data_IF_134094742734
#
_entry.id   IF_134094742734
#
_cell.length_a   1.000
_cell.length_b   1.000
_cell.length_c   1.000
_cell.angle_alpha   90.00
_cell.angle_beta   90.00
_cell.angle_gamma   90.00
#
_symmetry.space_group_name_H-M   'P 1'
#
loop_
_entity.id
_entity.type
_entity.pdbx_description
1 polymer ?
#
# COMPACT_ATOMS: atom_id res chain seq x y z
N UNK A 1 12.09 0.92 -8.45
CA UNK A 1 10.63 1.71 -8.14
C UNK A 1 10.04 0.56 -7.17
N UNK A 2 9.18 0.72 -5.90
CA UNK A 2 8.67 -0.29 -5.14
C UNK A 2 7.65 -0.72 -5.80
N UNK A 3 7.38 -2.06 -5.75
CA UNK A 3 5.77 -2.67 -6.26
C UNK A 3 4.83 -1.76 -5.75
N UNK A 4 4.73 -1.69 -4.90
CA UNK A 4 3.11 -0.40 -4.64
C UNK A 4 3.18 0.82 -5.32
N UNK A 5 4.21 1.75 -5.50
CA UNK A 5 4.58 2.76 -5.93
C UNK A 5 4.02 2.25 -7.61
N UNK A 6 4.38 1.52 -7.64
CA UNK A 6 4.46 1.44 -9.44
C UNK A 6 3.25 0.76 -9.81
N UNK A 7 2.28 0.24 -9.40
CA UNK A 7 1.02 0.20 -9.55
C UNK A 7 -0.02 1.44 -9.24
N UNK A 8 0.35 2.35 -8.04
CA UNK A 8 -0.04 3.44 -7.47
C UNK A 8 0.16 4.44 -8.61
N UNK A 9 0.89 4.49 -9.36
CA UNK A 9 1.50 5.08 -10.79
C UNK A 9 0.83 4.97 -11.71
N UNK A 10 1.03 3.77 -11.49
CA UNK A 10 0.13 3.04 -13.08
C UNK A 10 -1.59 3.59 -12.62
N UNK A 11 -2.26 3.43 -11.75
CA UNK A 11 -3.47 3.53 -11.31
C UNK A 11 -3.88 5.15 -11.80
N UNK A 12 -3.00 5.83 -10.84
CA UNK A 12 -3.71 7.21 -10.51
C UNK A 12 -3.03 8.36 -11.78
N UNK A 13 -2.12 7.80 -12.45
CA UNK A 13 -1.41 8.34 -13.61
C UNK A 13 -0.92 10.52 -13.16
N UNK A 14 -1.33 10.80 -14.38
CA UNK A 14 -1.08 12.85 -13.56
C UNK A 14 -2.27 13.42 -12.86
N UNK A 15 -3.05 12.05 -12.68
CA UNK A 15 -3.98 12.96 -11.80
C UNK A 15 -4.10 13.11 -10.22
N UNK A 16 -2.54 12.46 -9.85
CA UNK A 16 -1.94 12.14 -8.38
C UNK A 16 -0.81 13.49 -8.39
N UNK A 17 -0.49 13.42 -7.07
CA UNK A 17 0.89 13.64 -7.16
C UNK A 17 1.45 12.43 -5.69
N UNK A 18 2.38 11.76 -5.98
CA UNK A 18 2.87 10.80 -5.64
C UNK A 18 4.43 10.82 -5.58
N UNK A 19 4.15 10.50 -3.44
CA UNK A 19 5.39 10.28 -3.15
C UNK A 19 5.55 9.25 -3.03
N UNK A 20 7.22 8.30 -3.20
CA UNK A 20 7.27 7.17 -2.87
C UNK A 20 8.07 7.23 -1.56
N UNK A 21 8.05 6.77 -0.68
CA UNK A 21 8.95 6.89 0.83
C UNK A 21 9.72 5.66 0.82
N UNK A 22 9.14 4.65 0.45
CA UNK A 22 10.69 3.26 0.64
C UNK A 22 11.44 3.96 -0.94
N UNK A 23 12.32 3.99 -1.02
CA UNK A 23 13.52 4.22 -1.68
C UNK A 23 13.49 3.18 -3.06
N UNK A 24 14.02 3.23 -4.02
CA UNK A 24 14.20 2.12 -4.97
C UNK A 24 15.95 1.20 -4.45
N UNK A 25 15.81 -0.08 -4.51
CA UNK A 25 16.46 -0.91 -3.87
C UNK A 25 16.68 -1.59 -2.47
N UNK A 26 16.04 -0.58 -1.34
CA UNK A 26 15.61 -0.66 -0.27
C UNK A 26 14.40 -1.48 0.23
N UNK A 27 15.03 -2.67 1.17
CA UNK A 27 13.92 -3.45 1.50
C UNK A 27 13.05 -3.10 2.75
N UNK A 28 11.54 -3.56 2.40
CA UNK A 28 10.54 -2.76 2.84
C UNK A 28 10.54 -3.35 4.55
N UNK A 29 10.95 -4.76 4.53
CA UNK A 29 11.00 -5.55 5.96
C UNK A 29 11.69 -5.02 6.86
N UNK A 30 12.63 -4.15 6.02
CA UNK A 30 14.21 -3.15 7.50
C UNK A 30 13.90 -1.94 7.34
N UNK A 31 12.59 -1.64 6.38
CA UNK A 31 12.96 -0.25 6.08
C UNK A 31 12.33 0.63 7.29
N UNK A 32 12.87 1.71 7.85
CA UNK A 32 12.99 2.58 9.17
C UNK A 32 12.13 3.85 8.88
N UNK A 33 10.95 3.99 9.54
CA UNK A 33 10.39 5.41 9.03
C UNK A 33 11.11 6.71 9.27
N UNK A 34 11.42 7.84 8.50
CA UNK A 34 12.50 8.58 8.77
C UNK A 34 11.43 9.83 9.69
N UNK A 35 11.87 11.06 10.47
CA UNK A 35 11.28 12.23 11.16
C UNK A 35 10.59 13.04 9.98
N UNK A 36 11.63 13.13 8.27
CA UNK A 36 11.12 13.61 7.35
C UNK A 36 9.73 13.21 6.92
N UNK A 37 9.36 11.72 7.15
CA UNK A 37 8.49 10.97 6.67
C UNK A 37 6.66 11.60 7.67
N UNK A 38 7.01 12.07 8.96
CA UNK A 38 6.06 12.07 9.21
C UNK A 38 5.48 13.74 9.05
N UNK A 39 5.90 14.10 8.59
CA UNK A 39 5.94 15.97 7.77
C UNK A 39 4.96 15.36 6.37
N UNK A 40 5.39 14.27 5.62
CA UNK A 40 4.58 13.84 4.36
C UNK A 40 3.51 13.13 5.02
N UNK A 41 3.42 12.47 5.81
CA UNK A 41 2.38 11.95 6.36
C UNK A 41 1.30 12.82 6.65
N UNK A 42 1.64 14.29 7.54
CA UNK A 42 0.60 14.83 7.94
C UNK A 42 -0.14 16.07 6.92
N UNK A 43 0.44 16.02 5.27
CA UNK A 43 0.64 16.72 4.75
C UNK A 43 -0.69 15.84 3.65
N UNK A 44 -0.45 14.26 3.42
CA UNK A 44 -1.01 13.48 2.51
C UNK A 44 -2.67 13.51 3.15
N UNK A 45 -3.25 12.98 1.63
CA UNK A 45 -4.98 12.80 2.05
C UNK A 45 -5.25 11.26 1.57
N UNK A 46 -4.22 10.45 1.02
CA UNK A 46 -4.27 9.05 1.10
C UNK A 46 -2.72 8.45 1.56
N UNK A 47 -2.91 7.63 2.37
CA UNK A 47 -1.51 6.94 2.55
C UNK A 47 -1.64 5.36 2.09
N UNK A 48 -0.83 5.07 1.29
CA UNK A 48 -0.82 3.77 1.27
C UNK A 48 0.29 2.51 1.38
N UNK A 49 -0.26 1.26 1.85
CA UNK A 49 1.04 0.61 2.65
C UNK A 49 0.42 -1.21 1.51
N UNK A 50 1.40 -1.58 2.10
CA UNK A 50 1.51 -3.35 1.87
C UNK A 50 0.63 -3.92 3.01
N UNK A 51 0.74 -3.73 4.06
CA UNK A 51 0.04 -4.40 5.23
C UNK A 51 0.44 -5.61 5.17
N UNK A 52 -0.49 -6.59 5.48
CA UNK A 52 0.28 -7.97 6.18
C UNK A 52 1.24 -7.70 7.24
N UNK A 53 1.43 -6.80 8.13
CA UNK A 53 2.68 -6.83 9.14
C UNK A 53 4.11 -6.52 8.38
N UNK A 54 4.19 -6.05 7.59
CA UNK A 54 5.07 -5.80 6.66
C UNK A 54 5.62 -4.11 7.18
N UNK A 55 5.21 -3.49 6.87
CA UNK A 55 5.49 -1.94 7.15
C UNK A 55 4.55 -1.49 9.01
N UNK A 56 4.95 -1.93 9.73
CA UNK A 56 4.37 -1.89 11.51
C UNK A 56 5.16 -0.61 11.87
N UNK A 57 6.04 -0.29 11.48
CA UNK A 57 6.19 1.04 12.26
C UNK A 57 6.13 2.20 11.33
N UNK A 58 5.79 2.04 9.74
CA UNK A 58 5.42 2.99 9.22
C UNK A 58 3.69 3.62 9.27
N UNK A 59 3.04 2.62 9.55
CA UNK A 59 1.70 2.59 9.93
C UNK A 59 1.40 3.23 11.37
N UNK A 60 2.34 2.68 12.51
CA UNK A 60 2.09 3.83 13.22
C UNK A 60 2.59 5.01 13.49
N UNK A 61 3.58 5.15 12.64
CA UNK A 61 3.97 6.56 12.52
C UNK A 61 2.62 7.47 11.67
N UNK A 62 2.43 6.57 10.62
CA UNK A 62 0.80 7.10 9.82
C UNK A 62 -0.30 7.63 10.75
N UNK A 63 -0.90 6.34 11.77
CA UNK A 63 -1.69 6.50 12.61
C UNK A 63 -1.69 8.14 13.49
N UNK A 64 0.15 7.93 14.11
CA UNK A 64 -0.39 9.12 14.96
C UNK A 64 0.26 10.63 14.28
N UNK A 65 0.22 10.84 13.30
CA UNK A 65 0.75 12.11 12.20
C UNK A 65 0.04 12.29 10.82
N UNK A 66 -1.31 11.80 10.88
CA UNK A 66 -2.00 11.64 9.57
C UNK A 66 -3.19 12.93 10.02
N UNK A 67 -3.77 13.67 8.75
CA UNK A 67 -5.21 14.34 9.00
C UNK A 67 -5.41 13.70 9.39
N UNK A 68 -7.42 14.16 10.21
CA UNK A 68 -8.31 13.64 10.39
C UNK A 68 -9.06 12.33 9.31
N UNK A 69 -8.57 13.53 8.35
CA UNK A 69 -9.84 13.36 7.25
C UNK A 69 -8.71 11.98 6.30
N UNK A 70 -7.74 11.92 6.62
CA UNK A 70 -6.54 11.20 5.29
C UNK A 70 -7.12 9.66 5.83
N UNK A 71 -6.84 9.09 4.57
CA UNK A 71 -7.00 7.70 4.74
C UNK A 71 -6.15 6.98 4.76
N UNK A 72 -5.92 5.71 5.18
CA UNK A 72 -4.90 4.80 5.02
C UNK A 72 -5.41 3.37 4.95
N UNK A 73 -4.66 2.76 3.35
CA UNK A 73 -5.57 1.88 2.56
C UNK A 73 -3.99 0.77 2.74
N UNK A 74 -4.35 -0.19 3.46
CA UNK A 74 -3.73 -1.46 3.41
C UNK A 74 -3.98 -2.35 2.48
N UNK A 75 -3.17 -2.48 1.56
CA UNK A 75 -3.55 -3.47 0.61
C UNK A 75 -3.52 -5.18 0.48
N UNK A 76 -2.88 -5.53 1.15
CA UNK A 76 -2.93 -6.98 1.60
C UNK A 76 -3.98 -7.75 2.60
N UNK A 77 -4.84 -6.63 3.25
CA UNK A 77 -5.65 -6.80 4.13
C UNK A 77 -7.27 -7.49 3.37
N UNK A 78 -7.04 -7.12 2.30
CA UNK A 78 -8.43 -6.89 1.75
C UNK A 78 -8.61 -7.79 0.29
N UNK A 79 -7.53 -8.63 0.02
CA UNK A 79 -7.53 -9.87 -0.76
C UNK A 79 -7.96 -11.10 -0.32
N UNK A 80 -7.28 -11.34 0.87
CA UNK A 80 -7.14 -12.68 1.49
C UNK A 80 -7.66 -12.62 3.36
N UNK A 81 -8.87 -13.46 3.36
CA UNK A 81 -8.92 -13.83 4.97
C UNK A 81 -7.78 -14.43 5.76
N UNK A 82 -7.88 -14.02 6.96
CA UNK A 82 -6.96 -15.07 7.67
C UNK A 82 -6.48 -16.15 7.84
N UNK A 83 -7.72 -16.95 7.41
CA UNK A 83 -8.05 -18.62 6.71
C UNK A 83 -7.11 -18.60 5.54
N UNK A 84 -6.86 -17.87 4.76
CA UNK A 84 -6.14 -17.77 3.06
C UNK A 84 -4.84 -17.19 3.45
N UNK A 85 -4.27 -16.94 4.92
CA UNK A 85 -2.92 -16.17 5.34
C UNK A 85 -2.03 -17.72 4.49
N UNK A 86 -0.96 -16.95 3.82
CA UNK A 86 0.42 -18.32 3.63
C UNK A 86 0.98 -18.28 4.43
N UNK A 87 1.66 -19.18 4.89
CA UNK A 87 3.13 -19.09 5.78
C UNK A 87 4.37 -20.00 5.00
N UNK A 88 5.06 -20.10 5.18
CA UNK A 88 6.32 -20.77 4.35
C UNK A 88 8.05 -20.26 5.56
N UNK A 89 8.78 -21.14 4.75
CA UNK A 89 9.94 -21.32 5.62
C UNK A 89 11.05 -19.29 6.60
N UNK A 90 9.95 -18.63 5.28
CA UNK A 90 10.79 -17.58 5.77
C UNK A 90 9.70 -17.10 6.25
N UNK A 91 8.45 -17.44 6.50
CA UNK A 91 7.36 -16.14 7.19
C UNK A 91 6.50 -17.77 7.58
N UNK A 92 7.18 -18.33 9.10
CA UNK A 92 6.77 -19.47 9.62
C UNK A 92 5.30 -19.47 11.02
N UNK A 93 4.05 -19.76 10.59
CA UNK A 93 3.17 -19.82 11.12
C UNK A 93 3.46 -19.65 12.52
N UNK A 94 4.60 -20.24 13.43
CA UNK A 94 4.62 -19.47 14.69
C UNK A 94 5.23 -18.68 15.19
N UNK A 95 5.49 -17.56 14.17
CA UNK A 95 5.72 -16.20 14.08
C UNK A 95 4.44 -15.32 14.46
N UNK A 96 3.53 -15.88 13.99
CA UNK A 96 2.15 -15.54 14.11
C UNK A 96 1.93 -14.35 12.71
N UNK A 97 2.85 -13.89 11.54
CA UNK A 97 2.69 -12.86 10.87
C UNK A 97 2.79 -13.78 9.35
N UNK A 98 1.90 -13.79 8.32
CA UNK A 98 2.16 -14.48 7.09
C UNK A 98 2.70 -13.90 5.87
N UNK A 99 3.29 -14.15 4.78
CA UNK A 99 3.94 -13.79 4.11
C UNK A 99 3.21 -12.79 3.01
N UNK A 100 3.74 -11.26 3.51
CA UNK A 100 2.70 -10.32 2.92
C UNK A 100 3.48 -9.77 1.43
N UNK A 101 3.87 -10.77 0.76
CA UNK A 101 4.18 -10.80 -0.60
C UNK A 101 2.91 -10.90 -1.59
N UNK A 102 2.01 -10.46 -1.41
CA UNK A 102 0.86 -10.99 -2.24
C UNK A 102 0.99 -10.41 -3.90
N UNK A 103 1.67 -8.72 -4.06
CA UNK A 103 1.94 -8.69 -5.87
C UNK A 103 2.85 -9.47 -6.94
N UNK A 104 3.30 -10.28 -6.45
CA UNK A 104 4.16 -11.61 -7.66
C UNK A 104 3.16 -12.16 -8.14
N UNK A 105 1.69 -12.53 -7.27
CA UNK A 105 0.83 -13.11 -7.92
C UNK A 105 0.12 -12.30 -8.66
N UNK A 106 -0.24 -12.27 -10.06
CA UNK A 106 -1.12 -11.65 -11.04
C UNK A 106 -2.11 -10.96 -10.86
N UNK A 107 -2.76 -12.17 -9.92
CA UNK A 107 -4.54 -12.08 -9.35
C UNK A 107 -4.38 -10.96 -8.71
N UNK A 108 -3.56 -11.41 -7.19
CA UNK A 108 -3.48 -10.30 -6.32
C UNK A 108 -2.87 -8.91 -6.47
N UNK A 109 -1.87 -8.74 -7.31
CA UNK A 109 -1.71 -7.62 -7.94
C UNK A 109 -2.78 -6.69 -8.84
N UNK A 110 -3.84 -7.31 -9.58
CA UNK A 110 -4.57 -6.76 -10.20
C UNK A 110 -5.83 -6.39 -9.43
N UNK A 111 -5.70 -7.30 -8.37
CA UNK A 111 -6.74 -6.77 -7.31
C UNK A 111 -5.96 -5.49 -6.52
N UNK A 112 -4.41 -5.86 -5.90
CA UNK A 112 -3.98 -4.51 -5.81
C UNK A 112 -4.36 -3.33 -6.14
N UNK A 113 -4.23 -3.02 -7.86
CA UNK A 113 -4.76 -1.98 -8.92
C UNK A 113 -6.21 -1.83 -8.36
N UNK A 114 -6.94 -2.24 -8.16
CA UNK A 114 -8.51 -2.32 -8.30
C UNK A 114 -9.15 -1.60 -7.11
N UNK A 115 -8.16 -2.06 -5.92
CA UNK A 115 -7.95 -1.31 -4.34
C UNK A 115 -7.71 0.12 -4.67
N UNK A 116 -6.58 0.11 -5.57
CA UNK A 116 -6.17 1.73 -5.20
C UNK A 116 -7.18 2.52 -6.20
N UNK A 117 -7.84 2.04 -7.54
CA UNK A 117 -8.15 2.60 -8.16
C UNK A 117 -10.05 2.83 -7.53
N UNK A 118 -10.36 2.08 -6.91
CA UNK A 118 -12.01 2.01 -6.20
C UNK A 118 -11.19 3.58 -4.74
N UNK A 119 -10.67 3.02 -4.04
CA UNK A 119 -10.09 4.21 -3.03
C UNK A 119 -10.42 5.45 -3.79
N UNK A 120 -9.50 5.69 -5.14
CA UNK A 120 -9.17 7.15 -5.61
C UNK A 120 -10.72 7.37 -6.00
N UNK A 121 -11.37 6.53 -6.78
CA UNK A 121 -12.16 7.02 -7.23
C UNK A 121 -13.38 7.62 -6.06
N UNK A 122 -13.40 6.66 -4.69
CA UNK A 122 -13.77 7.49 -3.63
C UNK A 122 -14.14 8.62 -3.29
N UNK A 123 -12.22 9.12 -3.73
CA UNK A 123 -11.58 10.67 -2.99
C UNK A 123 -12.12 11.62 -3.98
N UNK A 124 -11.90 11.18 -5.49
CA UNK A 124 -12.38 11.97 -6.45
C UNK A 124 -13.43 11.49 -7.73
N UNK A 125 -14.72 11.44 -7.36
CA UNK A 125 -15.32 10.68 -8.57
C UNK A 125 -15.19 10.72 -10.18
N UNK A 126 -14.45 11.82 -10.55
CA UNK A 126 -14.11 12.56 -11.46
C UNK A 126 -12.83 11.39 -12.00
N UNK A 127 -12.42 10.69 -11.05
CA UNK A 127 -11.55 9.70 -11.96
C UNK A 127 -11.50 8.49 -12.14
N UNK A 128 -13.35 7.98 -12.14
CA UNK A 128 -14.35 7.11 -13.25
C UNK A 128 -13.67 6.70 -14.20
N UNK A 129 -13.23 7.80 -15.22
CA UNK A 129 -12.54 7.92 -16.61
C UNK A 129 -11.19 7.57 -16.61
N UNK A 130 -11.39 6.44 -16.53
CA UNK A 130 -9.74 5.75 -17.22
C UNK A 130 -9.90 4.77 -18.17
N UNK A 131 -9.85 5.04 -19.58
CA UNK A 131 -10.40 4.28 -20.70
C UNK A 131 -10.32 2.91 -20.59
N UNK A 132 -10.65 1.60 -21.70
CA UNK A 132 -10.63 0.29 -21.41
C UNK A 132 -9.38 0.49 -22.05
N UNK A 133 -9.02 -1.18 -21.45
CA UNK A 133 -7.74 -1.94 -22.21
C UNK A 133 -8.20 -2.64 -23.44
N UNK A 134 -7.78 -2.37 -24.90
CA UNK A 134 -7.93 -3.13 -25.74
C UNK A 134 -6.72 -3.90 -26.09
#
# INVERSE_FOLDING_TARGET
>A
MSPITSIVENVGGLRIHLEGVVPEGVNSHTFEATPSMAKLISQADLIILNGLFLEQPTLALAESNKKEEAVILSLGEKPVSPEEWQFDFSFPESAGHPNPHLWPDPNLGLRYAELVHEQLVAMDPGMRTIFPII
#
